data_IF_702552447782
#
_entry.id   IF_702552447782
#
_cell.length_a   1.000
_cell.length_b   1.000
_cell.length_c   1.000
_cell.angle_alpha   90.00
_cell.angle_beta   90.00
_cell.angle_gamma   90.00
#
_symmetry.space_group_name_H-M   'P 1'
#
loop_
_entity.id
_entity.type
_entity.pdbx_description
1 polymer ?
#
# COMPACT_ATOMS: atom_id res chain seq x y z
N UNK A 1 -10.66 3.89 4.05
CA UNK A 1 -10.87 3.14 4.40
C UNK A 1 -11.22 2.06 3.45
N UNK A 2 -10.59 1.08 3.02
CA UNK A 2 -10.75 0.04 2.13
C UNK A 2 -11.21 -0.95 2.46
N UNK A 3 -12.31 -1.91 2.14
CA UNK A 3 -12.62 -3.52 2.72
C UNK A 3 -12.94 -4.02 1.59
N UNK A 4 -11.98 -5.08 1.50
CA UNK A 4 -11.84 -6.32 0.43
C UNK A 4 -13.08 -6.46 0.24
N UNK A 5 -14.06 -6.95 0.94
CA UNK A 5 -15.50 -7.79 1.24
C UNK A 5 -16.07 -7.21 2.33
N UNK A 6 -17.67 -7.14 2.72
CA UNK A 6 -18.28 -6.79 3.60
C UNK A 6 -18.55 -8.00 4.32
N UNK A 7 -19.18 -7.87 5.79
CA UNK A 7 -19.47 -9.10 5.92
C UNK A 7 -21.23 -9.46 5.66
N UNK A 8 -21.67 -8.55 5.11
CA UNK A 8 -23.14 -8.32 4.30
C UNK A 8 -22.65 -7.90 3.77
N UNK A 9 -23.42 -8.46 2.13
CA UNK A 9 -24.45 -7.73 1.10
C UNK A 9 -25.86 -6.77 1.08
N UNK A 10 -26.31 -6.87 1.88
CA UNK A 10 -27.05 -6.07 2.72
C UNK A 10 -26.43 -4.90 3.30
N UNK A 11 -25.69 -3.40 2.34
CA UNK A 11 -25.26 -2.16 3.07
C UNK A 11 -25.55 -1.63 3.79
N UNK A 12 -26.98 -1.46 4.01
CA UNK A 12 -28.08 -0.92 4.75
C UNK A 12 -28.12 -1.51 6.24
N UNK A 13 -27.50 -2.68 6.35
CA UNK A 13 -27.34 -3.70 7.52
C UNK A 13 -26.01 -3.24 8.34
N UNK A 14 -25.43 -2.81 7.41
CA UNK A 14 -23.81 -2.75 8.14
C UNK A 14 -23.47 -1.06 8.80
N UNK A 15 -22.97 -0.83 9.33
CA UNK A 15 -21.96 0.29 9.96
C UNK A 15 -21.10 -0.02 10.49
N UNK A 16 -20.21 1.08 10.05
CA UNK A 16 -18.63 1.66 10.65
C UNK A 16 -18.45 1.74 11.88
N UNK A 17 -18.69 1.35 12.77
CA UNK A 17 -18.05 2.21 14.36
C UNK A 17 -16.76 2.22 14.57
N UNK A 18 -16.09 4.05 15.25
CA UNK A 18 -14.83 4.27 15.02
C UNK A 18 -14.88 5.28 16.21
N UNK A 19 -13.87 4.88 17.11
CA UNK A 19 -13.43 5.92 17.88
C UNK A 19 -12.06 6.00 18.10
N UNK A 20 -11.23 6.45 18.99
CA UNK A 20 -9.69 7.04 19.46
C UNK A 20 -9.63 8.34 18.69
N UNK A 21 -8.62 8.91 17.57
CA UNK A 21 -8.83 10.22 16.94
C UNK A 21 -9.38 10.33 15.82
N UNK A 22 -10.79 10.08 16.18
CA UNK A 22 -11.35 10.77 15.02
C UNK A 22 -12.16 11.52 15.59
N UNK A 23 -12.26 12.14 14.51
CA UNK A 23 -13.24 13.93 14.84
C UNK A 23 -14.82 13.95 15.62
N UNK A 24 -15.28 13.06 15.49
CA UNK A 24 -16.30 12.54 15.88
C UNK A 24 -16.47 11.17 16.36
N UNK A 25 -16.33 10.41 17.21
CA UNK A 25 -16.35 8.90 18.08
C UNK A 25 -17.77 8.48 17.35
N UNK A 26 -18.26 7.13 17.01
CA UNK A 26 -19.80 6.85 16.39
C UNK A 26 -20.41 7.05 17.77
N UNK A 27 -19.77 7.03 18.89
CA UNK A 27 -21.14 6.74 20.08
C UNK A 27 -21.56 8.95 20.84
N UNK A 28 -20.69 9.47 20.20
CA UNK A 28 -21.43 10.78 19.51
C UNK A 28 -21.90 11.08 18.71
N UNK A 29 -22.35 10.34 17.95
CA UNK A 29 -23.62 10.42 16.50
C UNK A 29 -24.81 9.70 17.17
N UNK A 30 -24.26 8.75 17.77
CA UNK A 30 -25.90 7.84 18.36
C UNK A 30 -25.38 6.46 19.14
N UNK A 31 -26.27 6.24 20.04
CA UNK A 31 -26.55 5.06 20.61
C UNK A 31 -25.53 3.76 19.94
N UNK A 32 -25.38 2.91 20.29
CA UNK A 32 -24.88 1.46 19.46
C UNK A 32 -25.97 0.88 19.17
N UNK A 33 -26.21 0.02 18.05
CA UNK A 33 -25.04 0.05 16.86
C UNK A 33 -25.76 1.75 16.26
N UNK A 34 -26.94 2.19 16.58
CA UNK A 34 -26.95 3.03 15.30
C UNK A 34 -26.12 4.42 15.42
N UNK A 35 -25.02 4.62 16.21
CA UNK A 35 -23.98 5.59 15.62
C UNK A 35 -22.78 4.81 15.06
N UNK A 36 -23.00 4.08 13.83
CA UNK A 36 -21.94 3.99 13.15
C UNK A 36 -22.37 4.40 11.67
N UNK A 37 -21.24 4.87 11.27
CA UNK A 37 -21.52 5.41 9.75
C UNK A 37 -21.88 4.29 8.72
N UNK A 38 -23.06 4.25 8.27
CA UNK A 38 -23.62 3.08 7.41
C UNK A 38 -22.95 3.18 6.22
N UNK A 39 -22.92 1.53 5.89
CA UNK A 39 -22.47 1.48 4.43
C UNK A 39 -22.96 1.55 3.30
N UNK A 40 -24.45 1.57 3.48
CA UNK A 40 -25.32 2.53 2.57
C UNK A 40 -24.56 3.99 1.40
N UNK A 41 -23.50 4.31 2.47
CA UNK A 41 -23.03 5.26 1.44
C UNK A 41 -21.19 5.11 0.98
N UNK A 42 -21.12 3.78 1.48
CA UNK A 42 -20.22 3.52 0.72
C UNK A 42 -19.53 3.56 -0.85
N UNK A 43 -18.49 3.79 -0.82
CA UNK A 43 -18.16 3.82 -2.31
C UNK A 43 -17.71 2.75 -2.85
N UNK A 44 -17.16 2.31 -4.28
CA UNK A 44 -16.52 1.06 -4.39
C UNK A 44 -15.22 2.16 -5.41
N UNK A 45 -14.37 1.02 -5.61
CA UNK A 45 -13.04 0.74 -6.21
C UNK A 45 -12.96 -0.60 -6.65
N UNK A 46 -11.79 -0.39 -7.17
CA UNK A 46 -11.15 -2.02 -8.23
C UNK A 46 -10.60 -2.84 -6.43
N UNK A 47 -10.33 -2.71 -5.46
CA UNK A 47 -10.14 -2.77 -4.35
C UNK A 47 -11.35 -3.58 -4.02
N UNK A 48 -12.53 -2.84 -3.51
CA UNK A 48 -13.67 -3.08 -3.14
C UNK A 48 -14.41 -2.23 -2.11
N UNK A 49 -15.09 -2.27 -1.21
CA UNK A 49 -16.09 -0.72 -1.07
C UNK A 49 -15.05 0.15 0.26
N UNK A 50 -14.94 1.63 0.30
CA UNK A 50 -14.72 2.07 1.16
C UNK A 50 -15.15 3.45 1.71
N UNK A 51 -14.76 3.83 3.30
CA UNK A 51 -15.54 4.88 3.44
C UNK A 51 -14.74 5.50 4.33
N UNK A 52 -14.55 6.99 3.85
CA UNK A 52 -14.00 8.36 4.06
C UNK A 52 -14.28 8.31 5.87
N UNK A 53 -13.03 8.51 6.37
CA UNK A 53 -13.29 8.88 8.12
C UNK A 53 -12.68 10.20 8.85
N UNK A 54 -13.40 10.59 8.83
CA UNK A 54 -12.67 12.62 8.91
C UNK A 54 -12.06 12.36 10.32
N UNK A 55 -10.73 12.44 10.37
CA UNK A 55 -9.40 12.15 11.67
C UNK A 55 -9.70 13.99 12.70
N UNK A 56 -9.11 13.55 13.68
CA UNK A 56 -9.13 14.55 14.73
C UNK A 56 -7.43 15.55 14.35
N UNK A 57 -7.61 16.32 14.65
CA UNK A 57 -6.14 17.14 14.02
C UNK A 57 -4.32 16.53 14.81
N UNK A 58 -5.01 15.94 16.17
CA UNK A 58 -4.01 15.25 16.96
C UNK A 58 -4.22 14.21 16.48
N UNK A 59 -3.61 12.94 16.06
CA UNK A 59 -3.87 11.54 15.72
C UNK A 59 -2.86 10.79 15.63
N UNK A 60 -2.54 9.99 15.85
CA UNK A 60 -1.88 8.35 16.10
C UNK A 60 -2.55 7.25 15.69
N UNK A 61 -3.84 7.34 16.26
CA UNK A 61 -4.62 5.78 15.94
C UNK A 61 -5.66 6.21 15.82
N UNK A 62 -6.22 5.00 15.13
CA UNK A 62 -8.04 4.88 14.65
C UNK A 62 -8.38 3.66 14.92
N UNK A 63 -9.72 3.64 15.73
CA UNK A 63 -10.04 1.89 16.02
C UNK A 63 -11.02 2.42 15.51
N UNK A 64 -11.94 0.86 15.03
CA UNK A 64 -12.92 0.40 14.55
C UNK A 64 -13.34 -1.09 14.69
N UNK A 65 -14.61 -1.03 14.25
CA UNK A 65 -15.16 -2.34 14.41
C UNK A 65 -15.77 -2.08 13.13
N UNK A 66 -16.93 -3.49 11.90
CA UNK A 66 -18.06 -3.56 11.29
C UNK A 66 -19.21 -4.31 12.53
N UNK A 67 -20.18 -3.30 12.63
CA UNK A 67 -21.54 -3.65 13.11
C UNK A 67 -22.14 -3.91 12.75
N UNK A 68 -24.06 -4.46 12.81
CA UNK A 68 -25.68 -4.36 12.08
C UNK A 68 -26.25 -3.74 13.10
N UNK A 69 -27.49 -3.76 12.39
CA UNK A 69 -28.13 -3.00 13.23
C UNK A 69 -28.97 -3.87 14.01
N UNK A 70 -28.93 -5.15 14.20
CA UNK A 70 -28.85 -6.22 15.44
C UNK A 70 -27.95 -6.03 16.84
N UNK A 71 -26.70 -5.10 16.27
CA UNK A 71 -26.14 -4.32 17.48
C UNK A 71 -24.72 -5.91 17.74
N UNK A 72 -24.78 -6.49 16.48
CA UNK A 72 -23.53 -7.62 16.49
C UNK A 72 -21.93 -6.87 16.15
N UNK A 73 -21.04 -7.32 17.25
CA UNK A 73 -19.76 -6.79 16.37
C UNK A 73 -18.86 -7.87 15.27
N UNK A 74 -19.28 -7.77 14.46
CA UNK A 74 -18.86 -8.70 13.20
C UNK A 74 -17.38 -8.69 12.22
N UNK A 75 -16.92 -7.53 12.96
CA UNK A 75 -15.12 -8.05 12.41
C UNK A 75 -14.52 -7.88 13.84
N UNK A 76 -14.74 -8.00 15.07
CA UNK A 76 -14.16 -7.59 16.45
C UNK A 76 -13.07 -6.37 16.34
N UNK A 77 -12.84 -6.05 17.14
CA UNK A 77 -12.28 -4.45 17.48
C UNK A 77 -11.12 -4.94 16.50
N UNK A 78 -10.79 -3.72 15.89
CA UNK A 78 -9.79 -3.17 14.80
C UNK A 78 -8.97 -1.75 15.33
N UNK A 79 -7.26 -1.86 15.59
CA UNK A 79 -6.82 -0.85 16.39
C UNK A 79 -5.49 -0.53 15.18
N UNK A 80 -5.68 0.74 14.47
CA UNK A 80 -5.05 0.58 13.24
C UNK A 80 -3.99 2.05 13.66
N UNK A 81 -2.44 2.01 14.41
CA UNK A 81 -1.59 3.03 14.10
C UNK A 81 -1.21 3.93 13.14
N UNK A 82 -0.82 4.91 12.96
CA UNK A 82 -0.62 5.84 11.70
C UNK A 82 1.15 5.70 11.80
N UNK A 83 1.29 4.72 10.68
CA UNK A 83 2.71 4.95 10.10
C UNK A 83 3.25 6.45 9.96
N UNK A 84 2.91 7.30 9.51
CA UNK A 84 3.16 8.30 9.59
C UNK A 84 1.84 9.93 9.37
N UNK A 85 2.29 11.01 9.81
CA UNK A 85 1.29 12.24 9.70
C UNK A 85 0.43 11.93 8.48
N UNK A 86 0.93 11.69 7.61
CA UNK A 86 0.71 12.01 5.76
C UNK A 86 -0.52 10.52 5.69
N UNK A 87 -0.40 9.28 6.65
CA UNK A 87 -0.82 8.16 6.61
C UNK A 87 -2.45 8.99 5.93
N UNK A 88 -2.72 8.56 4.94
CA UNK A 88 -4.45 8.49 5.36
C UNK A 88 -5.47 7.53 4.10
N UNK A 89 -4.84 6.43 4.30
CA UNK A 89 -5.63 5.27 3.70
C UNK A 89 -5.23 3.64 4.65
N UNK A 90 -6.06 3.22 4.85
CA UNK A 90 -5.46 1.40 4.77
C UNK A 90 -7.18 0.69 4.13
N UNK A 91 -6.21 -0.17 3.99
CA UNK A 91 -6.87 -1.34 3.36
C UNK A 91 -7.06 -2.40 3.94
N UNK A 92 -8.25 -3.00 4.04
CA UNK A 92 -8.76 -4.25 5.12
C UNK A 92 -8.84 -5.41 4.21
N UNK A 93 -8.16 -6.94 4.31
CA UNK A 93 -8.35 -8.03 3.74
C UNK A 93 -9.39 -8.79 3.84
N UNK A 94 -9.93 -9.66 3.63
CA UNK A 94 -11.33 -10.47 3.48
C UNK A 94 -11.09 -10.96 4.83
N UNK A 95 -9.86 -10.97 5.85
CA UNK A 95 -9.82 -11.58 7.32
C UNK A 95 -9.87 -10.49 7.91
N UNK A 96 -9.98 -9.43 7.19
CA UNK A 96 -9.93 -7.75 7.99
C UNK A 96 -8.65 -7.72 8.50
N UNK A 97 -7.52 -7.81 8.21
CA UNK A 97 -6.58 -7.39 8.52
C UNK A 97 -6.51 -6.06 7.72
N UNK A 98 -5.50 -4.89 8.69
CA UNK A 98 -5.27 -3.96 8.09
C UNK A 98 -3.82 -3.67 7.27
N UNK A 99 -3.76 -3.16 6.35
CA UNK A 99 -2.88 -2.90 5.37
C UNK A 99 -2.42 -1.49 4.72
N UNK A 100 -1.05 -1.43 5.07
CA UNK A 100 -1.41 0.69 4.98
C UNK A 100 -1.20 0.95 3.43
N UNK A 101 -1.17 -0.13 2.45
CA UNK A 101 -1.17 0.66 1.26
C UNK A 101 -2.00 -0.90 0.61
N UNK A 102 -2.64 -1.29 -0.67
CA UNK A 102 -3.18 -2.17 -1.29
C UNK A 102 -2.95 -3.59 -1.76
N UNK A 103 -3.22 -4.11 -0.49
CA UNK A 103 -3.07 -5.86 -1.13
C UNK A 103 -2.59 -6.19 -2.39
N UNK A 104 -1.72 -6.30 -2.60
CA UNK A 104 -1.21 -7.42 -4.40
C UNK A 104 -1.74 -8.39 -4.22
N UNK A 105 -2.01 -8.94 -5.69
CA UNK A 105 -2.26 -10.49 -6.09
C UNK A 105 -1.18 -11.28 -5.45
N UNK A 106 -1.16 -12.81 -4.61
CA UNK A 106 -0.20 -13.43 -4.33
C UNK A 106 0.93 -13.74 -5.37
N UNK A 107 2.00 -13.34 -5.15
CA UNK A 107 3.13 -13.67 -6.39
C UNK A 107 3.39 -13.24 -7.05
N UNK A 108 2.97 -11.67 -6.38
CA UNK A 108 3.22 -10.33 -7.41
C UNK A 108 4.47 -9.81 -5.89
N UNK A 109 5.42 -9.02 -6.74
CA UNK A 109 6.11 -7.88 -5.89
C UNK A 109 5.54 -6.42 -6.65
N UNK A 110 5.10 -5.12 -6.32
CA UNK A 110 5.39 -3.72 -6.66
C UNK A 110 6.59 -3.21 -6.37
N UNK A 111 7.16 -2.85 -7.19
CA UNK A 111 8.45 -1.68 -7.31
C UNK A 111 7.74 -0.43 -7.45
N UNK A 112 7.45 0.44 -6.43
CA UNK A 112 7.22 2.07 -6.64
C UNK A 112 8.30 2.89 -6.91
N UNK A 113 8.73 3.65 -7.93
CA UNK A 113 9.91 5.04 -8.30
C UNK A 113 9.34 5.89 -7.84
N UNK A 114 9.86 6.72 -7.17
CA UNK A 114 9.44 8.24 -6.91
C UNK A 114 10.77 8.68 -7.45
N UNK A 115 10.61 9.62 -8.30
CA UNK A 115 11.29 11.02 -8.54
C UNK A 115 10.89 12.34 -8.37
N UNK A 116 11.67 13.25 -7.60
CA UNK A 116 10.99 14.61 -7.41
C UNK A 116 10.70 15.29 -8.64
N UNK A 117 11.45 15.44 -10.24
CA UNK A 117 12.03 15.88 -11.09
C UNK A 117 10.62 15.38 -12.41
N UNK A 118 9.79 13.97 -11.60
CA UNK A 118 8.49 13.45 -12.49
C UNK A 118 9.62 12.80 -13.91
N UNK A 119 10.26 12.73 -13.91
CA UNK A 119 10.75 12.64 -15.17
C UNK A 119 11.41 10.83 -15.56
N UNK A 120 10.32 9.86 -16.20
CA UNK A 120 10.63 8.56 -16.22
C UNK A 120 11.13 8.18 -17.65
N UNK A 121 11.70 8.80 -18.01
CA UNK A 121 11.64 8.95 -19.91
C UNK A 121 13.18 8.14 -19.59
N UNK A 122 13.14 6.74 -20.32
CA UNK A 122 14.20 5.74 -20.27
C UNK A 122 14.53 5.50 -19.02
N UNK A 123 13.60 5.25 -17.79
CA UNK A 123 13.49 4.50 -16.85
C UNK A 123 13.01 3.18 -16.38
N UNK A 124 14.21 2.50 -16.08
CA UNK A 124 13.59 1.24 -16.26
C UNK A 124 14.45 0.48 -14.92
N UNK A 125 14.10 -0.92 -14.38
CA UNK A 125 13.89 -1.86 -13.34
C UNK A 125 14.95 -2.89 -14.01
N UNK A 126 16.18 -3.10 -13.65
CA UNK A 126 16.69 -4.29 -13.76
C UNK A 126 16.81 -5.54 -13.12
N UNK A 127 16.13 -6.74 -13.02
CA UNK A 127 15.65 -7.95 -12.20
C UNK A 127 16.43 -9.20 -12.12
N UNK A 128 16.69 -9.68 -11.33
CA UNK A 128 17.17 -10.99 -10.94
C UNK A 128 16.87 -11.45 -9.89
N UNK A 129 16.98 -12.78 -9.77
CA UNK A 129 17.06 -13.39 -8.38
C UNK A 129 15.30 -14.38 -8.50
N UNK A 130 14.24 -14.48 -7.92
CA UNK A 130 13.37 -15.18 -7.60
C UNK A 130 12.42 -14.77 -8.27
N UNK A 131 12.31 -13.91 -9.45
CA UNK A 131 11.44 -13.94 -10.82
C UNK A 131 11.20 -14.48 -11.14
N UNK A 132 9.73 -14.41 -12.09
CA UNK A 132 9.34 -15.54 -13.38
C UNK A 132 10.55 -14.81 -14.20
N UNK A 133 10.55 -13.22 -14.69
CA UNK A 133 11.32 -12.95 -15.99
C UNK A 133 12.05 -11.93 -15.40
N UNK A 134 13.55 -12.75 -15.19
CA UNK A 134 14.57 -11.92 -14.67
C UNK A 134 15.48 -11.14 -16.38
N UNK A 135 15.60 -10.01 -16.39
CA UNK A 135 16.32 -9.30 -17.24
C UNK A 135 17.01 -9.68 -17.96
N UNK A 136 17.61 -9.36 -19.18
CA UNK A 136 18.39 -9.52 -20.47
C UNK A 136 18.73 -8.66 -20.79
N UNK A 137 19.92 -8.26 -21.64
CA UNK A 137 20.69 -7.97 -22.58
C UNK A 137 20.76 -6.60 -21.64
N UNK A 138 21.87 -6.13 -21.21
CA UNK A 138 22.09 -4.87 -20.59
C UNK A 138 22.70 -4.23 -21.18
N UNK A 139 21.71 -2.80 -20.90
CA UNK A 139 20.54 -2.36 -20.06
C UNK A 139 19.37 -1.99 -20.36
N UNK A 140 19.05 -3.04 -21.17
CA UNK A 140 17.34 -3.20 -21.54
C UNK A 140 16.84 -3.88 -20.27
N UNK A 141 15.85 -3.40 -19.58
CA UNK A 141 15.34 -2.81 -18.04
C UNK A 141 13.62 -2.98 -18.71
N UNK A 142 13.10 -3.13 -17.63
CA UNK A 142 11.73 -3.00 -17.17
C UNK A 142 10.93 -1.67 -17.09
N UNK A 143 10.23 -1.29 -18.07
CA UNK A 143 10.32 0.19 -17.88
C UNK A 143 9.51 0.78 -16.60
N UNK A 144 9.35 1.74 -16.57
CA UNK A 144 8.59 2.14 -15.42
C UNK A 144 7.40 2.58 -16.28
N UNK A 145 6.28 2.06 -16.87
CA UNK A 145 5.52 2.93 -17.73
C UNK A 145 3.64 3.11 -16.54
N UNK A 146 3.36 2.25 -15.66
CA UNK A 146 2.52 2.17 -14.85
C UNK A 146 2.17 3.90 -13.62
N UNK A 147 1.77 4.27 -13.46
CA UNK A 147 1.44 5.65 -12.30
C UNK A 147 0.86 4.97 -11.53
N UNK A 148 1.28 5.35 -10.25
CA UNK A 148 0.42 5.08 -9.00
C UNK A 148 0.64 6.08 -7.85
N UNK A 149 0.07 6.14 -6.66
CA UNK A 149 0.11 6.91 -5.60
C UNK A 149 1.48 7.13 -5.21
N UNK A 150 2.33 6.51 -5.58
CA UNK A 150 4.36 6.52 -4.75
C UNK A 150 4.94 7.03 -6.01
N UNK A 151 4.36 7.53 -7.63
CA UNK A 151 5.53 7.38 -8.34
C UNK A 151 4.93 6.38 -9.51
N UNK A 152 6.22 5.89 -10.57
CA UNK A 152 5.59 4.88 -11.19
C UNK A 152 6.11 3.57 -10.64
N UNK A 153 5.18 2.86 -10.92
CA UNK A 153 5.33 1.18 -10.61
C UNK A 153 5.86 0.28 -11.82
N UNK A 154 6.38 -0.94 -11.19
CA UNK A 154 6.64 -2.34 -12.10
C UNK A 154 5.59 -3.50 -10.79
N UNK A 155 4.74 -3.98 -11.72
CA UNK A 155 4.61 -5.52 -10.68
C UNK A 155 5.34 -6.22 -11.35
N UNK A 156 5.92 -7.26 -10.51
CA UNK A 156 6.91 -7.90 -10.98
C UNK A 156 6.54 -9.44 -10.30
N UNK A 157 6.27 -10.22 -11.38
CA UNK A 157 5.49 -11.67 -11.13
C UNK A 157 6.88 -13.02 -10.55
N UNK A 158 6.49 -13.03 -9.02
CA UNK A 158 7.39 -13.87 -8.55
C UNK A 158 7.57 -15.23 -8.49
N UNK A 159 8.58 -16.22 -8.69
CA UNK A 159 8.37 -17.54 -8.96
C UNK A 159 7.62 -18.30 -7.65
N UNK A 160 7.40 -19.46 -7.88
CA UNK A 160 6.63 -20.18 -6.31
C UNK A 160 8.10 -20.54 -5.52
N UNK A 161 7.46 -20.07 -4.25
CA UNK A 161 8.38 -20.18 -2.97
C UNK A 161 9.40 -19.01 -2.87
N UNK A 162 9.60 -17.77 -3.83
CA UNK A 162 10.55 -16.94 -4.01
C UNK A 162 10.90 -16.11 -2.70
N UNK A 163 12.30 -15.46 -2.12
CA UNK A 163 12.42 -15.66 -1.12
C UNK A 163 13.48 -14.33 -1.19
N UNK A 164 13.98 -14.57 -2.37
CA UNK A 164 15.08 -13.17 -2.48
C UNK A 164 14.85 -12.60 -3.97
N UNK A 165 14.86 -11.01 -4.10
CA UNK A 165 14.97 -10.51 -5.87
C UNK A 165 15.88 -9.70 -4.90
N UNK A 166 16.24 -9.16 -6.23
CA UNK A 166 17.77 -8.31 -6.74
C UNK A 166 17.29 -7.80 -7.82
N UNK A 167 17.45 -6.16 -7.10
CA UNK A 167 17.34 -5.13 -8.55
C UNK A 167 18.31 -3.50 -8.48
N UNK A 168 18.37 -3.25 -9.82
CA UNK A 168 18.61 -1.89 -10.25
C UNK A 168 17.66 -0.99 -10.71
N UNK A 169 17.71 0.25 -10.32
CA UNK A 169 17.07 1.46 -11.05
C UNK A 169 18.16 1.80 -11.99
N UNK A 170 17.48 1.86 -13.60
CA UNK A 170 18.56 2.08 -14.37
C UNK A 170 18.17 3.45 -15.31
N UNK A 171 18.93 4.45 -15.38
CA UNK A 171 18.45 5.35 -16.46
C UNK A 171 19.62 5.37 -17.88
N UNK A 172 18.72 4.99 -18.66
CA UNK A 172 19.15 4.11 -20.33
C UNK A 172 19.25 5.65 -21.39
N UNK A 173 19.01 6.51 -20.45
CA UNK A 173 19.89 8.17 -21.04
C UNK A 173 20.95 7.54 -21.11
N UNK A 174 21.78 7.26 -20.45
CA UNK A 174 23.22 7.38 -19.72
C UNK A 174 23.97 6.31 -20.75
N UNK A 175 25.43 5.71 -20.51
CA UNK A 175 25.88 4.86 -20.81
C UNK A 175 27.78 4.68 -19.71
N UNK A 176 27.76 3.17 -20.13
CA UNK A 176 28.25 2.87 -19.29
C UNK A 176 28.22 2.45 -17.82
N UNK A 177 28.75 2.56 -16.71
CA UNK A 177 28.10 2.38 -15.56
C UNK A 177 27.28 3.53 -14.98
N UNK A 178 27.03 4.62 -15.91
CA UNK A 178 26.37 5.60 -15.25
C UNK A 178 24.95 5.61 -15.28
N UNK A 179 24.53 4.23 -16.49
CA UNK A 179 22.99 3.82 -16.41
C UNK A 179 22.81 3.43 -15.23
N UNK A 180 23.22 2.90 -14.33
CA UNK A 180 22.87 2.76 -12.73
C UNK A 180 22.74 3.88 -12.29
N UNK A 181 21.61 4.20 -11.69
CA UNK A 181 21.19 5.71 -10.93
C UNK A 181 21.65 5.55 -9.75
N UNK A 182 21.52 4.48 -8.77
CA UNK A 182 22.90 3.88 -8.40
C UNK A 182 23.83 2.76 -8.11
N UNK A 183 24.82 3.30 -8.11
CA UNK A 183 25.89 1.97 -8.17
C UNK A 183 25.79 0.65 -7.11
N UNK A 184 24.78 1.12 -6.33
CA UNK A 184 24.43 -0.51 -5.45
C UNK A 184 23.31 -1.02 -5.47
N UNK A 185 23.76 -2.30 -5.88
CA UNK A 185 22.36 -3.57 -6.19
C UNK A 185 21.49 -3.70 -4.55
N UNK A 186 20.11 -3.29 -4.95
CA UNK A 186 18.69 -3.52 -3.74
C UNK A 186 18.62 -5.25 -4.01
N UNK A 187 18.34 -5.32 -2.89
CA UNK A 187 17.96 -7.03 -2.66
C UNK A 187 17.28 -7.13 -1.27
N UNK A 188 16.03 -7.57 -1.73
CA UNK A 188 14.18 -7.62 -1.04
C UNK A 188 14.54 -9.23 -0.46
N UNK A 189 14.49 -9.08 0.51
CA UNK A 189 14.33 -10.49 0.93
C UNK A 189 13.02 -10.58 1.56
N UNK A 190 13.03 -11.73 2.19
CA UNK A 190 11.60 -12.43 2.86
C UNK A 190 10.53 -11.87 2.11
N UNK A 191 10.23 -12.43 1.00
CA UNK A 191 8.55 -11.88 0.21
C UNK A 191 7.61 -12.00 0.06
N UNK A 192 7.51 -13.19 1.40
CA UNK A 192 5.96 -13.70 1.79
C UNK A 192 5.88 -12.30 2.38
N UNK A 193 6.34 -11.93 3.55
CA UNK A 193 5.84 -10.66 4.33
C UNK A 193 5.94 -9.06 3.46
N UNK A 194 6.75 -9.01 2.49
CA UNK A 194 6.88 -8.00 1.62
C UNK A 194 6.21 -7.73 0.71
N UNK A 195 5.56 -9.08 -0.52
CA UNK A 195 4.73 -8.99 -0.99
C UNK A 195 3.60 -8.35 -0.87
N UNK A 196 3.49 -8.49 0.54
CA UNK A 196 2.28 -7.65 1.13
C UNK A 196 3.00 -5.87 0.88
N UNK A 197 3.63 -5.84 0.70
CA UNK A 197 4.02 -4.58 0.46
C UNK A 197 4.78 -3.45 -0.52
N UNK A 198 3.81 -2.04 -0.50
CA UNK A 198 5.08 -1.46 -1.49
C UNK A 198 6.28 -0.48 -0.80
N UNK A 199 7.18 -0.99 -2.23
CA UNK A 199 7.96 -0.41 -1.99
C UNK A 199 8.23 0.91 -2.55
N UNK A 200 8.70 2.09 -2.07
CA UNK A 200 9.13 3.25 -3.00
C UNK A 200 10.24 4.21 -2.14
N UNK A 201 10.58 4.21 -3.32
CA UNK A 201 12.53 4.42 -3.65
C UNK A 201 12.41 6.29 -3.89
N UNK A 202 12.48 6.93 -3.12
CA UNK A 202 13.43 8.38 -3.29
C UNK A 202 14.60 8.68 -3.90
N UNK A 203 14.86 9.27 -4.95
CA UNK A 203 16.24 9.41 -5.43
C UNK A 203 16.16 10.99 -5.14
N UNK A 204 16.63 11.50 -4.27
CA UNK A 204 16.61 13.78 -4.29
C UNK A 204 18.15 13.70 -5.16
N UNK A 205 17.87 14.35 -6.03
CA UNK A 205 19.38 14.87 -6.86
C UNK A 205 19.97 15.59 -5.84
N UNK A 206 21.03 15.32 -5.62
CA UNK A 206 21.20 16.27 -3.94
C UNK A 206 21.09 15.81 -2.70
N UNK A 207 22.30 15.02 -1.79
CA UNK A 207 22.31 14.17 -1.17
C UNK A 207 22.21 13.27 -1.03
N UNK A 208 22.63 12.17 -0.98
CA UNK A 208 23.23 10.50 -0.85
C UNK A 208 22.47 10.70 0.48
N UNK A 209 21.33 10.31 0.69
CA UNK A 209 20.66 10.08 1.29
C UNK A 209 19.31 9.06 0.99
N UNK A 210 20.28 7.06 0.78
CA UNK A 210 18.79 6.22 0.44
C UNK A 210 18.02 6.54 1.16
N UNK A 211 16.95 6.83 0.95
CA UNK A 211 15.18 6.62 1.68
C UNK A 211 14.94 5.43 1.39
N UNK A 212 15.89 4.24 1.86
CA UNK A 212 14.83 2.73 1.72
C UNK A 212 14.21 3.27 2.59
N UNK A 213 12.83 3.65 2.01
CA UNK A 213 11.76 3.94 3.58
C UNK A 213 10.82 2.06 3.37
N UNK A 214 11.55 1.67 3.54
CA UNK A 214 11.31 0.24 4.81
C UNK A 214 10.71 0.51 5.82
N UNK A 215 9.39 1.09 5.81
CA UNK A 215 8.12 1.25 6.53
C UNK A 215 8.10 0.32 7.45
N UNK A 216 9.16 0.17 8.31
CA UNK A 216 9.01 -1.18 9.01
C UNK A 216 9.30 -0.27 10.46
N UNK A 217 8.33 -0.06 11.51
CA UNK A 217 8.36 -0.14 12.91
C UNK A 217 7.39 -1.37 13.10
#
# INVERSE_FOLDING_TARGET
MHFKTLPSDNLASLGLWTWDDVETPSSQKGSWPTGATSFSTAKKDDYGYYLDVKMAEKRSKISLLINNTAGTNLTGDKTIELLSPNMNEVWFDKDYNPHPYEPLKEGLVRINYYRTDGKYDKKSLWLWGDVENPSKNWPDGVDFVKTGKYGRYVDVPLKDAAKTIGFLLLDENKSGDDVKIQPQDYNLTNLKKIAKFSFVMQIQTFIRILILLMIFV
#
